data_IF_220310086058
#
_entry.id   IF_220310086058
#
_cell.length_a   1.000
_cell.length_b   1.000
_cell.length_c   1.000
_cell.angle_alpha   90.00
_cell.angle_beta   90.00
_cell.angle_gamma   90.00
#
_symmetry.space_group_name_H-M   'P 1'
#
loop_
_entity.id
_entity.type
_entity.pdbx_description
1 polymer ?
#
# COMPACT_ATOMS: atom_id res chain seq x y z
N UNK A 1 12.24 -7.85 32.01
CA UNK A 1 11.10 -8.11 31.44
C UNK A 1 10.70 -7.07 31.27
N UNK A 2 9.40 -7.12 30.18
CA UNK A 2 8.61 -5.92 30.26
C UNK A 2 7.58 -5.63 30.40
N UNK A 3 7.50 -5.35 31.78
CA UNK A 3 6.71 -4.61 32.91
C UNK A 3 4.81 -3.92 32.80
N UNK A 4 4.59 -3.86 31.81
CA UNK A 4 3.66 -3.31 31.33
C UNK A 4 2.69 -3.85 30.09
N UNK A 5 1.71 -4.12 30.31
CA UNK A 5 0.62 -4.58 29.15
C UNK A 5 -0.02 -3.46 28.29
N UNK A 6 0.72 -3.43 27.03
CA UNK A 6 0.76 -2.62 26.19
C UNK A 6 -0.29 -2.49 25.54
N UNK A 7 -0.98 -1.59 25.14
CA UNK A 7 -2.41 -1.15 24.52
C UNK A 7 -2.28 -0.66 23.46
N UNK A 8 -2.61 -1.49 21.89
CA UNK A 8 -2.32 -1.47 21.01
C UNK A 8 -3.44 -0.25 20.21
N UNK A 9 -2.70 0.86 19.58
CA UNK A 9 -3.17 1.60 18.75
C UNK A 9 -3.19 1.87 17.56
N UNK A 10 -4.29 1.95 16.94
CA UNK A 10 -3.78 2.40 15.15
C UNK A 10 -3.82 4.11 14.95
N UNK A 11 -3.34 4.79 14.63
CA UNK A 11 -3.31 6.06 14.54
C UNK A 11 -4.01 6.72 13.15
N UNK A 12 -4.67 8.01 13.40
CA UNK A 12 -5.60 8.64 12.23
C UNK A 12 -4.77 9.00 11.57
N UNK A 13 -4.42 8.69 10.16
CA UNK A 13 -3.57 8.75 8.50
C UNK A 13 -3.73 9.84 7.87
N UNK A 14 -2.85 11.07 8.14
CA UNK A 14 -3.15 12.36 7.37
C UNK A 14 -2.23 12.12 6.11
N UNK A 15 -2.52 12.25 4.79
CA UNK A 15 -1.59 12.36 3.53
C UNK A 15 -2.07 13.52 2.87
N UNK A 16 -1.20 14.54 2.72
CA UNK A 16 -1.03 15.85 2.08
C UNK A 16 -0.11 15.74 1.23
N UNK A 17 0.05 16.00 0.16
CA UNK A 17 1.18 15.58 -1.35
C UNK A 17 1.50 14.44 -0.61
N UNK A 18 2.76 14.55 -0.48
CA UNK A 18 4.09 13.63 -0.40
C UNK A 18 4.11 13.29 0.94
N UNK A 19 3.66 13.84 1.90
CA UNK A 19 3.90 13.68 3.38
C UNK A 19 2.92 12.83 4.18
N UNK A 20 3.49 11.80 4.62
CA UNK A 20 1.92 11.18 5.30
C UNK A 20 2.88 11.18 6.97
N UNK A 21 1.46 12.07 7.62
CA UNK A 21 1.15 11.91 9.25
C UNK A 21 0.42 11.47 9.82
N UNK A 22 0.49 10.99 11.09
CA UNK A 22 0.02 10.02 11.79
C UNK A 22 -0.35 10.60 13.57
N UNK A 23 -1.19 10.48 13.63
CA UNK A 23 -2.27 11.32 14.77
C UNK A 23 -2.71 10.40 15.79
N UNK A 24 -2.33 10.56 16.94
CA UNK A 24 -2.44 9.72 17.88
C UNK A 24 -3.11 10.44 19.43
N UNK A 25 -4.21 9.74 19.93
CA UNK A 25 -4.48 10.39 21.01
C UNK A 25 -4.06 9.11 22.04
N UNK A 26 -4.33 8.99 23.33
CA UNK A 26 -4.85 8.35 24.56
C UNK A 26 -4.95 9.41 26.04
N UNK A 27 -5.80 8.38 26.69
CA UNK A 27 -5.96 8.65 28.17
C UNK A 27 -4.39 8.10 28.91
N UNK A 28 -4.70 8.15 30.31
CA UNK A 28 -3.77 7.69 31.17
C UNK A 28 -3.06 5.77 30.54
N UNK A 29 -1.64 5.84 31.02
CA UNK A 29 -1.66 4.10 30.37
C UNK A 29 -0.52 4.08 29.68
N UNK A 30 -0.25 2.48 29.22
CA UNK A 30 0.71 2.20 28.32
C UNK A 30 0.31 1.64 27.14
N UNK A 31 0.85 2.59 25.78
CA UNK A 31 0.16 2.46 24.66
C UNK A 31 1.41 2.20 23.63
N UNK A 32 0.84 1.56 22.65
CA UNK A 32 1.58 0.80 21.17
C UNK A 32 0.73 1.22 19.64
N UNK A 33 2.13 2.05 19.07
CA UNK A 33 1.67 2.39 17.99
C UNK A 33 1.26 1.15 16.77
N UNK A 34 0.63 0.47 16.14
CA UNK A 34 0.19 -0.61 15.46
C UNK A 34 1.31 -0.55 14.13
N UNK A 35 1.65 1.26 13.68
CA UNK A 35 2.49 1.59 12.67
C UNK A 35 3.80 1.65 12.66
N UNK A 36 3.72 2.69 13.80
CA UNK A 36 5.43 2.67 13.88
C UNK A 36 6.15 1.80 14.75
N UNK A 37 4.91 1.01 15.72
CA UNK A 37 5.94 0.25 16.94
C UNK A 37 6.06 1.05 17.97
N UNK A 38 6.06 2.45 17.81
CA UNK A 38 6.48 3.35 19.25
C UNK A 38 5.46 2.92 20.33
N UNK A 39 6.45 2.89 21.47
CA UNK A 39 5.33 2.69 22.85
C UNK A 39 5.59 4.14 23.63
N UNK A 40 4.44 4.47 24.45
CA UNK A 40 4.46 5.45 25.43
C UNK A 40 4.23 5.19 26.86
N UNK A 41 4.37 5.88 28.03
CA UNK A 41 3.78 5.78 29.17
C UNK A 41 3.29 7.03 29.22
N UNK A 42 2.07 7.43 30.04
CA UNK A 42 1.32 8.62 30.03
C UNK A 42 0.27 8.28 31.42
N UNK A 43 1.10 9.53 32.33
CA UNK A 43 -0.26 9.74 33.60
C UNK A 43 -1.64 10.33 33.43
N UNK A 44 -1.90 11.10 32.32
CA UNK A 44 -2.96 12.18 31.94
C UNK A 44 -2.98 12.11 30.51
N UNK A 45 -4.15 12.60 29.48
CA UNK A 45 -4.34 12.43 28.42
C UNK A 45 -3.49 13.51 27.86
N UNK A 46 -3.04 12.64 26.58
CA UNK A 46 -1.95 12.94 26.05
C UNK A 46 -2.69 13.26 24.25
N UNK A 47 -2.01 14.23 23.35
CA UNK A 47 -2.58 14.12 21.64
C UNK A 47 -1.06 14.64 20.84
N UNK A 48 -0.54 13.75 20.50
CA UNK A 48 0.56 13.88 19.08
C UNK A 48 0.20 13.66 18.37
N UNK A 49 1.51 14.23 17.29
CA UNK A 49 1.27 13.31 15.81
C UNK A 49 2.89 13.23 15.64
N UNK A 50 3.15 12.38 14.32
CA UNK A 50 4.49 11.72 13.82
C UNK A 50 4.33 11.69 12.59
N UNK A 51 5.64 11.69 12.21
CA UNK A 51 5.53 11.29 10.77
C UNK A 51 7.15 10.38 10.68
N UNK A 52 7.13 10.02 10.14
CA UNK A 52 8.90 9.25 9.48
C UNK A 52 9.70 10.31 8.77
N UNK A 53 10.92 10.59 9.36
CA UNK A 53 11.85 11.52 9.34
C UNK A 53 12.76 10.23 7.87
N UNK A 54 13.98 11.02 7.07
CA UNK A 54 14.87 10.34 6.39
C UNK A 54 15.57 10.24 7.33
N UNK A 55 17.19 9.21 7.58
CA UNK A 55 18.52 9.02 7.26
C UNK A 55 19.39 10.09 6.43
N UNK A 56 19.42 10.52 5.09
CA UNK A 56 19.85 11.20 4.24
C UNK A 56 20.21 11.79 4.48
N UNK A 57 19.53 13.13 5.55
CA UNK A 57 20.17 14.59 5.70
C UNK A 57 21.26 14.26 6.70
N UNK A 58 20.86 12.76 8.20
CA UNK A 58 21.41 12.88 9.22
C UNK A 58 22.93 11.82 8.91
N UNK A 59 23.07 10.90 8.04
CA UNK A 59 23.93 9.67 7.77
C UNK A 59 25.37 9.95 7.61
N UNK A 60 25.76 11.26 7.05
CA UNK A 60 27.29 11.29 6.84
C UNK A 60 27.75 11.72 8.72
N UNK A 61 27.07 12.82 9.42
CA UNK A 61 26.87 13.56 10.84
C UNK A 61 27.33 12.48 11.39
N UNK A 62 26.39 11.73 11.86
CA UNK A 62 26.24 10.35 12.72
C UNK A 62 27.79 9.70 12.19
N UNK A 63 27.91 9.15 11.13
CA UNK A 63 29.19 8.36 10.51
C UNK A 63 30.53 8.95 11.33
N UNK A 64 30.54 10.33 11.00
CA UNK A 64 31.70 11.11 11.62
C UNK A 64 31.77 10.65 12.96
N UNK A 65 30.98 10.56 14.19
CA UNK A 65 30.79 9.92 15.07
C UNK A 65 31.14 8.82 15.55
N UNK A 66 31.42 7.73 14.96
CA UNK A 66 31.18 6.48 14.64
C UNK A 66 30.18 6.07 15.46
N UNK A 67 28.86 6.62 15.19
CA UNK A 67 27.23 5.69 15.21
C UNK A 67 27.11 5.28 13.63
N UNK A 68 26.28 4.33 14.00
CA UNK A 68 25.03 3.54 12.57
C UNK A 68 23.72 4.00 13.15
N UNK A 69 23.03 4.46 11.87
CA UNK A 69 21.40 3.51 12.34
C UNK A 69 20.97 3.02 13.07
N UNK A 70 20.01 3.09 14.32
CA UNK A 70 19.87 1.60 14.95
C UNK A 70 17.96 1.83 15.01
N UNK A 71 17.23 2.92 14.41
CA UNK A 71 16.27 2.65 14.51
C UNK A 71 15.61 3.75 13.61
N UNK A 72 14.08 3.66 13.08
CA UNK A 72 13.71 4.82 12.35
C UNK A 72 13.91 6.47 13.02
N UNK A 73 13.92 7.79 11.99
CA UNK A 73 13.57 8.91 12.37
C UNK A 73 12.07 8.96 12.57
N UNK A 74 11.86 9.44 13.91
CA UNK A 74 10.47 9.82 14.10
C UNK A 74 10.20 11.24 14.48
N UNK A 75 9.99 12.03 13.91
CA UNK A 75 9.90 13.90 13.90
C UNK A 75 8.51 13.28 14.89
N UNK A 76 8.44 13.52 16.13
CA UNK A 76 7.47 13.44 17.13
C UNK A 76 6.67 15.23 16.88
N UNK A 77 5.63 15.58 17.26
CA UNK A 77 4.94 17.13 17.74
C UNK A 77 4.18 16.20 19.15
N UNK A 78 4.35 16.97 20.39
CA UNK A 78 3.33 17.01 21.15
C UNK A 78 2.00 17.94 20.77
N UNK A 79 0.84 17.75 20.79
CA UNK A 79 -0.11 18.62 20.47
C UNK A 79 -0.84 19.33 22.04
N UNK A 80 -1.08 18.18 23.33
CA UNK A 80 -1.38 18.54 24.50
C UNK A 80 -0.67 17.02 25.26
N UNK A 81 -0.76 17.28 26.23
CA UNK A 81 -0.28 16.36 27.33
C UNK A 81 1.67 16.23 27.52
N UNK A 82 1.97 15.24 28.35
CA UNK A 82 3.68 15.23 27.90
C UNK A 82 3.28 13.28 28.42
N UNK A 83 4.70 13.10 27.60
CA UNK A 83 5.23 11.06 28.10
C UNK A 83 6.02 10.98 29.27
N UNK A 84 5.16 10.38 30.44
CA UNK A 84 6.34 9.89 30.93
C UNK A 84 7.79 9.34 30.34
N UNK A 85 7.39 8.43 29.64
CA UNK A 85 8.28 7.22 28.99
C UNK A 85 7.88 7.19 27.31
N UNK A 86 9.31 6.95 26.92
CA UNK A 86 9.02 6.47 25.51
C UNK A 86 10.16 5.44 25.15
N UNK A 87 9.99 4.63 24.26
CA UNK A 87 9.98 3.34 24.14
C UNK A 87 10.24 3.53 22.21
N UNK A 88 11.66 4.17 21.58
CA UNK A 88 11.94 4.00 20.18
C UNK A 88 12.58 2.73 20.17
N UNK A 89 11.86 2.32 18.61
CA UNK A 89 11.82 1.27 18.35
C UNK A 89 13.14 1.00 17.63
N UNK A 90 14.34 0.02 17.97
CA UNK A 90 15.57 -0.14 16.86
C UNK A 90 15.83 -1.51 16.18
N UNK A 91 16.77 -1.95 15.63
CA UNK A 91 16.56 -3.20 14.74
C UNK A 91 18.01 -4.26 14.89
N UNK A 92 18.38 -3.08 16.22
CA UNK A 92 20.08 -4.08 16.88
C UNK A 92 19.76 -4.87 16.96
N UNK A 93 20.53 -6.27 17.03
CA UNK A 93 20.08 -7.60 17.87
C UNK A 93 21.00 -7.26 19.26
N UNK A 94 20.54 -7.66 20.54
CA UNK A 94 20.65 -7.45 21.76
C UNK A 94 22.25 -8.52 22.18
N UNK A 95 22.23 -9.94 21.31
CA UNK A 95 22.92 -10.72 21.92
C UNK A 95 24.40 -10.55 21.74
N UNK A 96 24.68 -9.52 20.93
CA UNK A 96 26.41 -9.13 21.27
C UNK A 96 26.71 -8.02 21.36
N UNK A 97 26.03 -6.85 22.35
CA UNK A 97 25.95 -5.20 21.93
C UNK A 97 25.33 -5.03 23.41
N UNK A 98 26.31 -3.74 23.91
CA UNK A 98 26.04 -3.77 25.20
C UNK A 98 25.06 -2.18 25.32
N UNK A 99 23.90 -2.19 25.97
CA UNK A 99 23.17 -1.13 26.27
C UNK A 99 24.34 0.61 26.14
N UNK A 100 25.28 0.43 26.85
CA UNK A 100 26.02 1.79 26.86
C UNK A 100 26.11 2.25 25.51
N UNK A 101 26.14 1.73 24.32
CA UNK A 101 26.72 1.84 22.91
C UNK A 101 25.44 2.31 21.90
N UNK A 102 24.08 2.40 23.00
CA UNK A 102 22.66 2.75 22.44
C UNK A 102 22.83 4.27 22.61
N UNK A 103 22.37 5.41 21.91
CA UNK A 103 21.76 6.59 22.28
C UNK A 103 20.78 7.00 21.35
N UNK A 104 20.20 8.42 21.73
CA UNK A 104 19.44 8.88 20.77
C UNK A 104 19.79 10.32 20.04
N UNK A 105 19.69 10.39 18.67
CA UNK A 105 19.93 11.39 17.80
C UNK A 105 18.77 12.24 18.03
N UNK A 106 19.08 13.71 18.74
CA UNK A 106 18.20 14.69 18.72
C UNK A 106 18.72 15.39 17.81
N UNK A 107 17.55 15.74 16.63
CA UNK A 107 17.46 16.58 15.57
C UNK A 107 17.32 17.82 16.03
N UNK A 108 17.92 18.98 16.20
CA UNK A 108 17.18 20.37 16.54
C UNK A 108 17.82 21.53 15.49
N UNK A 109 17.02 22.32 16.00
CA UNK A 109 16.67 23.67 14.32
C UNK A 109 18.61 24.64 14.75
N UNK A 110 19.24 24.27 16.03
CA UNK A 110 20.06 24.68 16.72
C UNK A 110 21.50 23.66 16.54
N UNK A 111 21.12 22.32 16.61
CA UNK A 111 22.15 21.29 15.89
C UNK A 111 21.95 20.12 16.41
N UNK A 112 22.34 19.25 16.04
CA UNK A 112 22.30 17.97 15.99
C UNK A 112 22.55 17.10 17.99
N UNK A 113 22.41 16.80 18.97
CA UNK A 113 22.60 16.44 19.80
C UNK A 113 22.12 15.21 20.08
N UNK A 114 23.25 14.32 21.34
CA UNK A 114 23.17 12.67 21.43
C UNK A 114 22.11 13.13 22.81
N UNK A 115 21.59 11.81 23.21
CA UNK A 115 21.22 11.77 24.33
C UNK A 115 20.91 10.41 24.93
N UNK A 116 21.26 9.98 25.67
CA UNK A 116 21.92 9.37 26.06
C UNK A 116 20.40 8.12 26.84
N UNK A 117 20.17 6.91 26.91
CA UNK A 117 19.07 5.95 26.41
C UNK A 117 19.16 5.57 27.97
N UNK A 118 18.03 5.82 28.79
CA UNK A 118 17.64 5.44 30.06
C UNK A 118 18.15 3.55 30.42
N UNK A 119 17.80 2.78 29.34
CA UNK A 119 17.20 1.24 29.15
C UNK A 119 17.02 1.10 27.88
N UNK A 120 17.65 -0.17 27.56
CA UNK A 120 17.42 -0.99 26.23
C UNK A 120 16.91 -2.13 26.54
N UNK A 121 15.97 -2.60 25.77
CA UNK A 121 15.23 -3.98 25.82
C UNK A 121 15.85 -4.69 24.52
N UNK A 122 15.18 -5.50 24.05
CA UNK A 122 15.57 -6.34 22.41
C UNK A 122 14.74 -5.70 21.44
N UNK A 123 14.07 -4.62 21.77
CA UNK A 123 13.95 -4.02 20.49
C UNK A 123 13.55 -2.57 20.76
N UNK A 124 13.83 -2.32 21.71
CA UNK A 124 13.47 -0.84 21.87
C UNK A 124 14.52 -0.12 23.11
N UNK A 125 14.79 1.61 22.69
CA UNK A 125 15.68 1.75 23.76
C UNK A 125 14.71 2.96 24.18
N UNK A 126 14.79 3.10 25.73
CA UNK A 126 13.63 3.70 26.46
C UNK A 126 14.73 5.48 27.01
N UNK A 127 13.38 6.31 27.03
CA UNK A 127 13.94 6.86 27.49
C UNK A 127 12.74 7.79 28.40
N UNK A 128 13.08 8.59 29.42
CA UNK A 128 12.84 9.26 30.98
C UNK A 128 12.24 10.66 30.15
N UNK A 129 11.14 10.86 30.65
CA UNK A 129 10.48 12.37 30.64
C UNK A 129 11.16 12.79 29.15
N UNK A 130 10.42 12.77 27.63
CA UNK A 130 11.10 12.84 27.05
C UNK A 130 11.18 14.54 26.38
N UNK A 131 11.84 15.38 25.68
CA UNK A 131 11.47 16.15 25.17
C UNK A 131 11.28 15.64 23.79
N UNK A 132 10.86 16.79 22.90
CA UNK A 132 10.44 15.79 21.75
C UNK A 132 10.90 17.17 20.36
N UNK A 133 11.45 16.12 19.64
CA UNK A 133 11.89 17.00 18.39
C UNK A 133 12.05 15.49 17.40
N UNK A 134 12.37 15.92 16.35
CA UNK A 134 12.99 14.61 15.35
C UNK A 134 14.10 13.94 16.18
N UNK A 135 13.56 12.45 16.29
CA UNK A 135 14.46 10.91 17.45
C UNK A 135 14.47 10.06 16.63
N UNK A 136 16.26 9.87 16.86
CA UNK A 136 16.13 8.32 15.95
C UNK A 136 17.28 7.52 16.72
N UNK A 137 17.07 6.48 17.45
CA UNK A 137 18.20 5.67 18.16
C UNK A 137 19.37 5.48 17.04
N UNK A 138 20.73 5.27 17.64
CA UNK A 138 22.06 5.58 17.42
C UNK A 138 22.25 4.29 17.72
N UNK A 139 23.56 3.84 17.28
CA UNK A 139 24.48 2.53 17.94
C UNK A 139 25.96 2.66 17.43
N UNK A 140 26.83 3.36 18.73
CA UNK A 140 27.90 3.09 18.17
C UNK A 140 29.28 2.13 18.07
N UNK A 141 29.52 2.13 16.96
CA UNK A 141 29.89 0.98 15.98
C UNK A 141 31.79 0.98 16.62
N UNK A 142 31.78 -0.08 17.66
CA UNK A 142 33.58 -0.13 17.87
C UNK A 142 33.78 -1.14 16.75
N UNK A 143 35.07 -1.16 17.01
CA UNK A 143 36.13 -1.84 16.16
C UNK A 143 36.38 -3.39 16.74
N UNK A 144 36.11 -4.51 15.81
CA UNK A 144 35.88 -5.92 16.17
C UNK A 144 34.56 -6.70 16.70
N UNK A 145 33.53 -5.52 16.82
CA UNK A 145 32.39 -5.74 17.05
C UNK A 145 31.47 -5.82 15.93
N UNK A 146 30.55 -7.68 15.34
CA UNK A 146 29.46 -7.62 14.48
C UNK A 146 28.66 -7.07 15.09
N UNK A 147 27.55 -6.11 14.47
CA UNK A 147 26.46 -5.89 14.74
C UNK A 147 25.47 -6.52 14.07
N UNK A 148 24.12 -7.68 14.30
CA UNK A 148 23.34 -7.67 13.70
C UNK A 148 22.10 -6.65 13.63
N UNK A 149 21.66 -6.65 12.90
CA UNK A 149 19.83 -6.08 12.31
C UNK A 149 18.73 -7.15 12.22
N UNK A 150 18.07 -7.19 12.84
CA UNK A 150 16.80 -7.56 12.72
C UNK A 150 15.34 -7.34 11.32
N UNK A 151 15.46 -7.81 10.73
CA UNK A 151 15.30 -7.35 9.10
C UNK A 151 14.08 -9.03 8.54
N UNK A 152 13.37 -7.93 8.21
CA UNK A 152 12.17 -9.09 7.25
C UNK A 152 12.64 -8.83 5.69
N UNK A 153 13.07 -10.10 5.19
CA UNK A 153 12.25 -9.70 3.94
C UNK A 153 11.09 -9.64 3.41
N UNK A 154 10.35 -8.10 2.35
CA UNK A 154 8.98 -8.70 1.75
C UNK A 154 9.15 -8.48 0.63
N UNK A 155 8.16 -9.40 0.13
CA UNK A 155 7.75 -9.35 -1.74
C UNK A 155 6.56 -8.68 -2.22
N UNK A 156 6.45 -7.81 -2.98
CA UNK A 156 5.58 -7.24 -2.92
C UNK A 156 5.48 -7.86 -4.65
N UNK A 157 4.56 -7.91 -4.99
CA UNK A 157 4.08 -8.39 -6.82
C UNK A 157 3.58 -6.84 -6.92
N UNK A 158 3.96 -6.30 -8.54
CA UNK A 158 3.59 -4.55 -8.77
C UNK A 158 2.36 -5.42 -10.10
N UNK A 159 1.21 -4.06 -10.53
CA UNK A 159 0.92 -4.92 -12.13
C UNK A 159 1.59 -4.44 -13.22
N UNK A 160 2.26 -4.73 -13.39
CA UNK A 160 3.20 -4.55 -14.42
C UNK A 160 2.89 -5.89 -15.66
N UNK A 161 3.19 -5.66 -16.65
CA UNK A 161 2.43 -6.42 -18.04
C UNK A 161 3.04 -8.16 -18.04
N UNK A 162 4.66 -7.88 -17.28
CA UNK A 162 5.73 -9.40 -16.97
C UNK A 162 5.50 -9.39 -15.43
N UNK A 163 6.10 -10.51 -15.20
CA UNK A 163 6.08 -10.81 -13.49
C UNK A 163 7.49 -9.62 -12.82
N UNK A 164 6.63 -8.80 -12.26
CA UNK A 164 7.46 -8.04 -11.53
C UNK A 164 7.55 -7.82 -9.72
N UNK A 165 8.42 -7.78 -9.45
CA UNK A 165 8.57 -8.17 -8.01
C UNK A 165 8.68 -7.03 -7.60
N UNK A 166 9.10 -6.33 -6.15
CA UNK A 166 9.49 -5.61 -5.29
C UNK A 166 9.93 -6.20 -4.12
N UNK A 167 11.18 -6.40 -4.06
CA UNK A 167 11.76 -7.51 -2.52
C UNK A 167 12.62 -6.03 -2.08
N UNK A 168 11.92 -6.36 -1.19
CA UNK A 168 12.27 -5.13 0.42
C UNK A 168 13.46 -6.03 1.38
N UNK A 169 14.57 -5.74 1.76
CA UNK A 169 15.12 -5.80 3.15
C UNK A 169 15.32 -4.35 3.80
N UNK A 170 14.07 -5.09 4.83
CA UNK A 170 13.97 -3.80 5.53
C UNK A 170 13.79 -4.03 6.87
N UNK A 171 14.31 -3.34 8.12
CA UNK A 171 14.03 -3.80 9.59
C UNK A 171 12.35 -4.08 9.96
N UNK A 172 11.99 -4.64 11.15
CA UNK A 172 11.12 -5.30 11.49
C UNK A 172 10.18 -4.40 11.90
N UNK A 173 10.31 -2.97 12.47
CA UNK A 173 9.59 -1.83 12.77
C UNK A 173 9.27 -0.94 11.43
N UNK A 174 10.06 -1.59 10.16
CA UNK A 174 9.51 -0.68 9.55
C UNK A 174 8.32 -1.10 8.81
N UNK A 175 8.12 -2.73 8.42
CA UNK A 175 7.16 -3.30 7.99
C UNK A 175 5.89 -2.48 7.12
N UNK A 176 5.50 -2.28 8.18
CA UNK A 176 4.10 -2.18 8.18
C UNK A 176 4.44 -0.45 7.53
N UNK A 177 5.00 0.52 7.42
CA UNK A 177 5.39 1.74 6.56
C UNK A 177 5.09 0.69 5.24
N UNK A 178 6.65 0.02 5.12
CA UNK A 178 6.59 -0.31 3.69
C UNK A 178 5.09 -1.03 3.24
N UNK A 179 4.47 -1.27 3.69
CA UNK A 179 3.00 -2.53 3.48
C UNK A 179 2.33 -1.45 3.19
N UNK A 180 1.87 -0.09 3.76
CA UNK A 180 0.86 1.13 3.26
C UNK A 180 1.71 1.80 1.86
N UNK A 181 3.19 1.96 2.12
CA UNK A 181 3.40 2.55 0.70
C UNK A 181 3.34 1.82 -0.27
N UNK A 182 3.58 0.25 -0.06
CA UNK A 182 3.07 -0.57 -1.73
C UNK A 182 2.28 -0.81 -1.96
N UNK A 183 0.88 -0.39 -0.52
CA UNK A 183 -0.38 -0.92 -1.07
C UNK A 183 -1.31 0.76 -1.98
N UNK A 184 -0.44 0.99 -1.71
CA UNK A 184 -0.99 2.77 -2.18
C UNK A 184 -0.31 2.71 -4.18
N UNK A 185 0.03 1.78 -4.04
CA UNK A 185 1.14 1.33 -5.45
C UNK A 185 0.28 0.19 -5.84
N UNK A 186 -0.88 0.07 -5.49
CA UNK A 186 -1.54 -1.33 -5.65
C UNK A 186 -1.26 -2.50 -5.93
N UNK A 187 0.31 -2.38 -5.65
CA UNK A 187 1.07 -4.00 -5.20
C UNK A 187 0.80 -4.76 -4.19
N UNK A 188 0.94 -6.27 -4.58
CA UNK A 188 0.27 -7.29 -3.60
C UNK A 188 1.38 -7.92 -2.85
N UNK A 189 1.33 -8.05 -1.56
CA UNK A 189 2.07 -9.05 -0.73
C UNK A 189 2.09 -10.26 -1.11
N UNK A 190 3.27 -11.15 -1.49
CA UNK A 190 3.44 -12.63 -1.42
C UNK A 190 3.55 -13.26 -0.17
N UNK A 191 3.03 -13.43 0.57
CA UNK A 191 2.83 -13.70 1.88
C UNK A 191 4.00 -15.03 2.05
N UNK A 192 5.12 -15.16 2.71
CA UNK A 192 5.87 -16.48 2.60
C UNK A 192 5.93 -16.84 4.49
N UNK A 193 5.70 -18.10 4.75
CA UNK A 193 6.15 -18.23 6.40
C UNK A 193 7.66 -17.86 6.17
N UNK A 194 8.00 -17.48 7.36
CA UNK A 194 9.65 -16.86 7.44
C UNK A 194 9.52 -16.40 9.26
N UNK A 195 10.77 -17.02 9.71
CA UNK A 195 10.98 -16.99 10.69
C UNK A 195 11.89 -15.36 10.34
N UNK A 196 12.02 -14.43 11.80
CA UNK A 196 12.56 -13.21 11.29
C UNK A 196 14.25 -13.37 11.17
N UNK A 197 14.51 -12.68 10.34
CA UNK A 197 16.03 -13.00 10.11
C UNK A 197 17.09 -12.15 10.67
N UNK A 198 18.38 -12.50 11.07
CA UNK A 198 19.11 -11.54 11.83
C UNK A 198 20.14 -11.57 10.87
N UNK A 199 20.32 -10.57 10.27
CA UNK A 199 21.18 -10.46 9.19
C UNK A 199 22.68 -9.01 9.72
N UNK A 200 23.94 -9.60 9.57
CA UNK A 200 24.82 -8.82 9.95
C UNK A 200 24.59 -7.23 9.11
N UNK A 201 25.03 -6.31 9.90
CA UNK A 201 25.15 -4.76 9.20
C UNK A 201 26.34 -4.33 8.73
N UNK A 202 26.03 -3.54 7.32
CA UNK A 202 27.44 -3.20 6.74
C UNK A 202 27.47 -4.41 5.54
N UNK A 203 26.84 -5.36 5.41
CA UNK A 203 27.08 -6.14 3.96
C UNK A 203 26.20 -5.41 2.88
N UNK A 204 26.62 -4.99 1.58
CA UNK A 204 26.28 -4.89 0.73
C UNK A 204 25.31 -6.61 0.36
N UNK A 205 23.84 -6.82 -0.02
CA UNK A 205 23.23 -7.88 -0.31
C UNK A 205 23.17 -7.89 -1.90
N UNK A 206 23.02 -9.30 -2.40
CA UNK A 206 23.05 -9.42 -3.76
C UNK A 206 21.75 -10.47 -3.55
N UNK A 207 20.63 -10.04 -4.69
CA UNK A 207 19.26 -11.01 -4.69
C UNK A 207 19.90 -11.77 -6.15
N UNK A 208 19.79 -13.11 -6.26
CA UNK A 208 19.73 -13.96 -7.54
C UNK A 208 18.86 -14.86 -7.38
N UNK A 209 17.99 -15.62 -8.45
CA UNK A 209 16.83 -16.44 -8.80
C UNK A 209 17.73 -17.40 -9.99
N UNK A 210 16.89 -18.72 -9.54
CA UNK A 210 17.11 -19.80 -10.53
C UNK A 210 16.00 -19.68 -11.65
N UNK A 211 15.21 -18.66 -11.62
CA UNK A 211 14.12 -18.10 -12.79
C UNK A 211 15.21 -18.00 -14.40
N UNK A 212 14.74 -18.66 -15.45
CA UNK A 212 15.50 -17.96 -16.88
C UNK A 212 14.92 -16.47 -17.05
N UNK A 213 15.48 -15.82 -17.79
CA UNK A 213 15.25 -14.55 -18.34
C UNK A 213 15.16 -13.79 -16.98
N UNK A 214 15.55 -13.78 -16.15
CA UNK A 214 15.00 -12.81 -14.50
C UNK A 214 16.34 -11.48 -14.97
N UNK A 215 15.75 -10.12 -14.76
CA UNK A 215 16.41 -9.06 -14.90
C UNK A 215 16.08 -8.62 -13.13
N UNK A 216 17.42 -8.02 -12.54
CA UNK A 216 17.24 -7.83 -10.97
C UNK A 216 17.71 -6.40 -11.01
N UNK A 217 17.14 -5.43 -10.83
CA UNK A 217 17.71 -4.16 -10.22
C UNK A 217 17.78 -3.48 -9.11
N UNK A 218 18.65 -2.95 -8.27
CA UNK A 218 19.72 -2.57 -8.81
C UNK A 218 21.01 -4.24 -8.53
N UNK A 219 22.15 -4.45 -9.18
CA UNK A 219 22.70 -5.40 -8.58
C UNK A 219 23.05 -5.95 -7.37
N UNK A 220 23.39 -4.95 -6.42
CA UNK A 220 23.76 -4.79 -5.01
C UNK A 220 23.02 -3.42 -4.10
N UNK A 221 22.36 -4.15 -3.09
CA UNK A 221 21.76 -3.75 -2.44
C UNK A 221 22.40 -3.21 -0.86
N UNK A 222 22.41 -2.36 0.02
CA UNK A 222 22.69 -1.93 0.87
C UNK A 222 21.76 -2.15 2.14
N UNK A 223 21.48 -2.70 3.29
CA UNK A 223 20.40 -2.59 3.82
C UNK A 223 19.65 -0.75 4.23
N UNK A 224 18.77 -0.22 3.54
CA UNK A 224 18.19 0.70 3.83
C UNK A 224 17.79 0.60 5.26
N UNK A 225 18.31 2.22 5.70
CA UNK A 225 17.92 2.46 7.36
C UNK A 225 16.09 3.60 7.23
N UNK A 226 15.86 3.26 5.24
CA UNK A 226 14.28 3.62 5.41
C UNK A 226 14.10 3.06 4.79
N UNK A 227 12.71 3.13 3.80
CA UNK A 227 11.52 2.44 3.03
C UNK A 227 12.38 2.48 1.86
N UNK A 228 12.99 3.29 0.79
CA UNK A 228 13.13 3.41 -0.48
C UNK A 228 14.14 2.40 -1.57
N UNK A 229 14.94 1.62 -0.97
CA UNK A 229 15.46 0.32 -1.46
C UNK A 229 14.76 -0.74 -1.52
N UNK A 230 14.61 -1.62 -2.86
CA UNK A 230 14.52 -2.58 -3.19
C UNK A 230 15.10 -3.30 -4.16
N UNK A 231 15.15 -4.47 -4.66
CA UNK A 231 15.80 -5.26 -5.80
C UNK A 231 14.32 -4.96 -6.33
N UNK A 232 13.79 -4.58 -7.81
CA UNK A 232 13.22 -5.19 -8.63
C UNK A 232 13.51 -6.12 -9.60
N UNK A 233 12.84 -7.34 -9.22
CA UNK A 233 12.91 -8.99 -10.04
C UNK A 233 11.60 -9.00 -10.91
N UNK A 234 12.15 -8.70 -12.56
CA UNK A 234 11.27 -8.41 -13.57
C UNK A 234 11.94 -9.58 -14.09
N UNK A 235 10.93 -10.91 -14.76
CA UNK A 235 10.51 -12.14 -15.04
C UNK A 235 9.64 -11.85 -16.22
N UNK A 236 9.92 -12.10 -17.67
CA UNK A 236 9.14 -12.01 -18.75
C UNK A 236 8.19 -13.44 -19.36
N UNK A 237 8.50 -14.32 -18.72
CA UNK A 237 8.04 -15.59 -18.95
C UNK A 237 7.50 -16.23 -17.76
N UNK A 238 7.98 -15.86 -16.58
CA UNK A 238 7.06 -16.76 -15.53
C UNK A 238 6.10 -17.89 -15.56
N UNK A 239 6.70 -19.09 -15.56
CA UNK A 239 5.41 -19.90 -15.54
C UNK A 239 5.54 -21.04 -14.59
N UNK A 240 6.34 -21.04 -14.24
CA UNK A 240 7.19 -22.17 -13.00
C UNK A 240 7.16 -21.48 -11.81
N UNK A 241 7.48 -22.86 -11.24
CA UNK A 241 8.16 -22.04 -9.96
C UNK A 241 9.35 -21.69 -9.44
N UNK A 242 9.74 -20.57 -8.86
CA UNK A 242 11.56 -20.86 -8.63
C UNK A 242 11.85 -20.22 -7.14
N UNK A 243 13.31 -19.92 -7.21
CA UNK A 243 13.73 -19.38 -5.90
C UNK A 243 13.95 -18.09 -6.11
N UNK A 244 14.16 -17.43 -5.07
CA UNK A 244 14.76 -16.24 -4.55
C UNK A 244 15.84 -16.31 -3.65
N UNK A 245 17.08 -15.99 -3.38
CA UNK A 245 18.11 -16.07 -2.57
C UNK A 245 19.29 -15.08 -2.09
N UNK A 246 18.80 -14.48 -1.39
CA UNK A 246 19.86 -13.28 -0.67
C UNK A 246 21.51 -14.02 0.10
N UNK A 247 22.16 -12.97 -1.17
CA UNK A 247 23.42 -13.63 -0.39
C UNK A 247 24.26 -12.39 0.07
N UNK A 248 25.14 -12.05 1.14
CA UNK A 248 25.61 -11.00 1.91
C UNK A 248 27.34 -10.63 1.16
N UNK A 249 27.54 -9.95 0.37
CA UNK A 249 28.67 -9.57 0.30
C UNK A 249 29.74 -9.23 1.05
N UNK A 250 30.37 -10.56 1.68
CA UNK A 250 31.31 -10.32 2.69
C UNK A 250 32.58 -10.82 2.61
N UNK A 251 33.59 -10.46 3.08
CA UNK A 251 35.29 -11.14 2.21
C UNK A 251 35.32 -12.45 2.87
N UNK A 252 34.95 -12.98 3.52
CA UNK A 252 34.77 -14.01 4.51
C UNK A 252 33.88 -15.49 4.37
N UNK A 253 32.68 -14.98 3.32
CA UNK A 253 31.73 -15.69 3.54
C UNK A 253 31.05 -16.21 2.12
N UNK A 254 31.51 -14.75 1.17
CA UNK A 254 31.50 -14.16 -0.40
C UNK A 254 30.84 -15.51 -0.72
N UNK A 255 29.46 -15.55 -1.71
CA UNK A 255 28.35 -16.61 -1.97
C UNK A 255 27.05 -17.42 -0.54
N UNK A 256 27.60 -17.17 0.43
CA UNK A 256 26.80 -17.82 1.51
C UNK A 256 25.67 -17.35 1.28
N UNK A 257 24.62 -18.36 0.96
CA UNK A 257 22.91 -17.49 1.00
C UNK A 257 22.69 -17.32 2.22
N UNK A 258 22.20 -16.33 2.71
CA UNK A 258 21.34 -15.78 4.11
C UNK A 258 19.94 -15.79 3.75
N UNK A 259 19.59 -16.09 3.07
CA UNK A 259 17.70 -16.35 2.79
C UNK A 259 17.85 -16.60 1.68
N UNK A 260 16.43 -18.09 1.62
CA UNK A 260 16.15 -18.18 0.04
C UNK A 260 14.13 -18.62 0.28
N UNK A 261 13.77 -18.47 -0.67
CA UNK A 261 12.76 -18.76 -0.57
C UNK A 261 11.83 -19.29 -1.95
N UNK A 262 11.38 -20.60 -1.71
CA UNK A 262 10.61 -21.00 -3.03
C UNK A 262 9.43 -19.65 -3.06
N UNK A 263 9.17 -19.39 -4.60
CA UNK A 263 7.78 -18.70 -4.74
C UNK A 263 7.56 -19.33 -5.86
N UNK A 264 6.30 -20.02 -5.12
CA UNK A 264 4.98 -20.87 -6.29
C UNK A 264 4.61 -20.25 -7.55
N UNK A 265 4.47 -20.68 -8.70
CA UNK A 265 3.52 -20.17 -9.50
C UNK A 265 2.53 -19.71 -8.60
N UNK A 266 1.68 -20.27 -7.77
CA UNK A 266 0.33 -19.80 -7.41
C UNK A 266 0.33 -18.91 -6.88
N UNK A 267 1.63 -18.35 -6.20
CA UNK A 267 1.73 -17.03 -5.33
C UNK A 267 1.52 -16.07 -6.17
N UNK A 268 2.12 -15.77 -7.54
CA UNK A 268 2.23 -14.59 -8.50
C UNK A 268 1.23 -14.64 -9.05
N UNK A 269 1.01 -16.11 -9.66
CA UNK A 269 -0.04 -16.14 -10.30
C UNK A 269 -1.40 -16.51 -9.20
N UNK A 270 -1.55 -15.37 -8.28
CA UNK A 270 -3.35 -15.53 -7.53
C UNK A 270 -4.09 -15.77 -9.12
N UNK A 271 -4.81 -15.82 -8.76
CA UNK A 271 -6.37 -17.11 -9.47
C UNK A 271 -7.19 -15.99 -10.28
N UNK A 272 -6.55 -14.45 -10.35
CA UNK A 272 -6.71 -12.81 -11.15
C UNK A 272 -6.63 -13.72 -12.57
N UNK A 273 -5.68 -14.24 -13.12
CA UNK A 273 -5.80 -15.09 -14.26
C UNK A 273 -6.81 -15.71 -14.76
N UNK A 274 -7.64 -16.32 -13.85
CA UNK A 274 -9.06 -16.95 -13.92
C UNK A 274 -10.39 -15.80 -13.01
N UNK A 275 -9.95 -14.66 -12.22
CA UNK A 275 -10.83 -13.41 -11.77
C UNK A 275 -11.07 -12.48 -12.28
N UNK A 276 -10.31 -12.25 -13.38
CA UNK A 276 -10.36 -11.46 -14.99
C UNK A 276 -11.77 -11.90 -15.50
N UNK A 277 -11.90 -13.49 -15.43
CA UNK A 277 -12.85 -14.27 -16.06
C UNK A 277 -13.97 -14.15 -14.98
N UNK A 278 -14.05 -14.43 -14.17
CA UNK A 278 -14.95 -14.73 -13.15
C UNK A 278 -15.32 -13.45 -12.38
N UNK A 279 -14.61 -12.25 -12.30
CA UNK A 279 -15.33 -11.32 -12.02
C UNK A 279 -15.80 -10.15 -12.89
N UNK A 280 -15.49 -10.52 -13.99
CA UNK A 280 -16.42 -9.74 -15.36
C UNK A 280 -17.33 -11.23 -15.28
N UNK A 281 -17.31 -11.95 -15.10
CA UNK A 281 -18.62 -12.88 -15.22
C UNK A 281 -19.92 -12.39 -13.69
N UNK A 282 -18.80 -12.35 -12.30
CA UNK A 282 -19.98 -12.03 -10.99
C UNK A 282 -20.73 -10.65 -11.33
N UNK A 283 -20.02 -9.36 -11.85
CA UNK A 283 -20.06 -8.28 -12.07
C UNK A 283 -21.07 -8.73 -13.29
N UNK A 284 -20.93 -8.90 -14.58
CA UNK A 284 -21.28 -9.19 -15.47
C UNK A 284 -22.61 -9.48 -15.28
N UNK A 285 -23.68 -10.43 -14.91
CA UNK A 285 -24.56 -11.26 -14.80
C UNK A 285 -25.73 -10.01 -14.02
N UNK A 286 -25.70 -9.34 -12.94
CA UNK A 286 -26.57 -8.10 -12.53
C UNK A 286 -27.10 -7.42 -13.72
N UNK A 287 -25.77 -6.91 -14.47
CA UNK A 287 -25.71 -5.14 -15.53
C UNK A 287 -26.85 -6.12 -16.71
N UNK A 288 -26.21 -7.22 -16.97
CA UNK A 288 -27.19 -7.83 -18.30
C UNK A 288 -28.45 -8.40 -18.16
N UNK A 289 -28.49 -8.85 -17.18
CA UNK A 289 -30.09 -9.27 -16.65
C UNK A 289 -30.40 -7.75 -16.48
N UNK A 290 -29.83 -6.90 -15.81
CA UNK A 290 -30.62 -5.31 -15.89
C UNK A 290 -31.41 -4.73 -16.97
N UNK A 291 -30.44 -4.90 -17.95
CA UNK A 291 -30.95 -4.84 -19.70
C UNK A 291 -31.52 -5.23 -20.55
N UNK A 292 -31.40 -6.88 -20.46
CA UNK A 292 -32.12 -7.83 -20.92
C UNK A 292 -33.91 -7.41 -20.01
N UNK A 293 -33.79 -7.43 -18.37
CA UNK A 293 -35.63 -6.91 -17.96
C UNK A 293 -36.03 -5.72 -18.51
N UNK A 294 -35.33 -4.43 -19.01
CA UNK A 294 -36.01 -3.44 -19.46
C UNK A 294 -35.86 -3.78 -20.86
N UNK A 295 -35.30 -4.33 -21.46
CA UNK A 295 -35.62 -4.27 -22.83
C UNK A 295 -36.72 -3.98 -24.03
N UNK A 296 -37.69 -4.94 -23.28
CA UNK A 296 -39.23 -4.35 -23.52
C UNK A 296 -39.43 -3.00 -23.66
N UNK A 297 -38.79 -2.30 -22.76
CA UNK A 297 -39.65 -0.72 -22.51
C UNK A 297 -38.48 -0.01 -23.02
N UNK A 298 -37.24 -0.53 -23.18
CA UNK A 298 -36.36 0.33 -23.82
C UNK A 298 -36.57 0.36 -25.54
N UNK A 299 -37.16 -1.05 -26.02
CA UNK A 299 -37.35 -1.05 -27.20
C UNK A 299 -38.78 -0.25 -27.26
N UNK A 300 -39.47 -0.01 -26.66
CA UNK A 300 -40.97 0.67 -26.66
C UNK A 300 -40.13 2.32 -26.93
N UNK A 301 -39.47 2.54 -26.03
CA UNK A 301 -39.39 4.21 -25.85
C UNK A 301 -37.94 4.46 -27.29
N UNK A 302 -37.01 3.84 -26.90
CA UNK A 302 -35.62 4.21 -27.95
C UNK A 302 -36.28 4.29 -29.81
N UNK A 303 -37.08 3.36 -29.81
CA UNK A 303 -38.09 3.61 -31.29
C UNK A 303 -38.58 4.09 -32.19
N UNK A 304 -38.35 5.80 -31.47
CA UNK A 304 -38.80 6.82 -31.55
C UNK A 304 -38.19 7.70 -32.81
N UNK A 305 -36.47 7.39 -32.21
CA UNK A 305 -35.68 8.32 -32.95
C UNK A 305 -33.59 6.63 -33.13
N UNK A 306 -34.65 5.40 -33.52
CA UNK A 306 -33.84 4.31 -34.16
C UNK A 306 -32.43 4.65 -34.72
N UNK A 307 -32.16 5.73 -35.30
CA UNK A 307 -31.08 5.77 -36.36
C UNK A 307 -30.34 6.80 -35.00
N UNK A 308 -30.82 7.52 -34.88
CA UNK A 308 -29.87 8.51 -33.55
C UNK A 308 -29.57 7.47 -32.32
N UNK A 309 -30.27 6.86 -31.98
CA UNK A 309 -29.36 5.72 -30.67
C UNK A 309 -28.27 4.64 -31.28
N UNK A 310 -28.35 4.40 -32.76
CA UNK A 310 -27.82 3.61 -33.19
C UNK A 310 -26.56 4.03 -33.69
N UNK A 311 -26.59 5.43 -33.97
CA UNK A 311 -24.96 6.42 -34.05
C UNK A 311 -24.19 6.13 -32.69
N UNK A 312 -25.22 6.60 -31.67
CA UNK A 312 -24.54 7.05 -30.65
C UNK A 312 -24.19 5.57 -29.96
N UNK A 313 -24.83 4.84 -30.35
CA UNK A 313 -24.14 3.19 -29.76
C UNK A 313 -22.79 2.77 -30.36
N UNK A 314 -22.71 3.27 -31.97
CA UNK A 314 -21.41 2.77 -32.38
C UNK A 314 -20.25 4.13 -32.37
N UNK A 315 -20.79 5.41 -31.73
CA UNK A 315 -19.90 6.20 -31.41
C UNK A 315 -19.02 5.94 -29.72
N UNK A 316 -19.89 4.97 -29.54
CA UNK A 316 -19.38 4.36 -28.38
C UNK A 316 -18.81 3.08 -28.05
N UNK A 317 -18.50 2.90 -29.73
CA UNK A 317 -17.77 1.17 -29.76
C UNK A 317 -18.67 -0.18 -28.94
N UNK A 318 -19.99 0.44 -28.93
CA UNK A 318 -21.23 -0.58 -28.57
C UNK A 318 -21.24 -1.94 -29.10
N UNK A 319 -21.59 -1.68 -31.00
CA UNK A 319 -21.31 -2.45 -31.39
C UNK A 319 -20.29 -2.41 -32.41
N UNK A 320 -19.56 -3.59 -33.48
CA UNK A 320 -18.67 -3.61 -34.19
C UNK A 320 -19.17 -2.85 -35.37
N UNK A 321 -18.34 -2.41 -36.14
CA UNK A 321 -18.17 -1.62 -37.31
C UNK A 321 -19.32 -2.91 -38.60
N UNK A 322 -19.10 -3.54 -38.30
CA UNK A 322 -19.93 -5.06 -39.10
C UNK A 322 -21.49 -4.96 -38.79
N UNK A 323 -21.30 -4.83 -37.48
CA UNK A 323 -22.76 -5.05 -36.45
C UNK A 323 -23.68 -3.68 -36.68
N UNK A 324 -22.61 -2.62 -36.43
CA UNK A 324 -23.41 -1.47 -37.29
C UNK A 324 -24.18 -1.07 -38.65
N UNK A 325 -23.34 -1.71 -39.71
CA UNK A 325 -23.57 -1.97 -40.94
C UNK A 325 -25.16 -2.90 -41.32
N UNK A 326 -24.97 -4.00 -40.30
CA UNK A 326 -25.78 -5.03 -40.60
C UNK A 326 -27.51 -4.43 -39.62
N UNK A 327 -27.53 -3.94 -38.58
CA UNK A 327 -28.76 -2.61 -38.08
C UNK A 327 -28.63 -1.90 -38.56
N UNK A 328 -28.12 -1.25 -39.30
CA UNK A 328 -28.61 0.06 -39.94
C UNK A 328 -29.46 -0.19 -41.21
N UNK A 329 -29.11 -1.50 -41.99
CA UNK A 329 -29.73 -2.08 -43.39
C UNK A 329 -31.23 -2.21 -42.29
N UNK A 330 -31.62 -2.60 -41.37
CA UNK A 330 -32.80 -3.08 -40.66
C UNK A 330 -33.97 -1.65 -41.22
N UNK A 331 -34.86 -1.74 -41.77
CA UNK A 331 -36.03 -1.10 -42.25
C UNK A 331 -36.77 -0.16 -40.87
N UNK A 332 -37.08 -1.54 -39.79
CA UNK A 332 -38.47 -1.50 -38.97
C UNK A 332 -37.83 -0.67 -37.66
N UNK A 333 -38.09 0.58 -37.50
CA UNK A 333 -37.48 0.81 -36.42
C UNK A 333 -37.10 0.68 -35.28
N UNK A 334 -38.48 -0.43 -34.89
CA UNK A 334 -38.43 -1.03 -33.41
C UNK A 334 -37.30 -2.69 -33.63
N UNK A 335 -37.09 -3.00 -34.59
CA UNK A 335 -36.29 -4.38 -35.02
C UNK A 335 -35.16 -3.53 -34.78
N UNK A 336 -34.45 -2.99 -35.13
CA UNK A 336 -33.54 -1.94 -35.48
C UNK A 336 -33.06 -1.95 -33.90
N UNK A 337 -33.68 -1.23 -33.26
CA UNK A 337 -33.54 -0.88 -31.78
C UNK A 337 -33.22 -2.37 -31.09
N UNK A 338 -33.79 -3.62 -31.07
CA UNK A 338 -34.31 -4.62 -30.99
C UNK A 338 -32.95 -5.50 -31.12
N UNK A 339 -32.33 -5.42 -32.54
CA UNK A 339 -31.04 -5.85 -32.86
C UNK A 339 -29.91 -5.13 -31.93
N UNK A 340 -29.87 -4.45 -32.04
CA UNK A 340 -29.02 -3.19 -31.42
C UNK A 340 -28.89 -3.70 -29.82
N UNK A 341 -29.81 -4.14 -29.47
CA UNK A 341 -29.80 -4.18 -27.67
C UNK A 341 -29.59 -5.33 -27.69
N UNK A 342 -29.60 -6.77 -28.55
CA UNK A 342 -29.53 -8.10 -28.56
C UNK A 342 -28.11 -7.93 -28.90
N UNK A 343 -27.18 -7.10 -29.89
CA UNK A 343 -26.24 -7.39 -29.89
C UNK A 343 -24.99 -7.06 -29.29
N UNK A 344 -25.74 -6.19 -28.32
CA UNK A 344 -25.28 -5.21 -26.45
C UNK A 344 -25.63 -6.26 -25.80
N UNK A 345 -26.11 -6.93 -25.87
CA UNK A 345 -26.45 -7.92 -24.43
C UNK A 345 -25.45 -8.80 -25.15
N UNK A 346 -25.45 -9.35 -26.31
CA UNK A 346 -24.16 -10.27 -26.43
C UNK A 346 -23.17 -10.52 -26.48
N UNK A 347 -22.61 -9.19 -26.52
CA UNK A 347 -21.33 -8.87 -26.64
C UNK A 347 -20.96 -8.52 -24.97
N UNK A 348 -21.73 -8.52 -24.38
CA UNK A 348 -21.37 -8.75 -22.46
C UNK A 348 -21.00 -7.70 -22.00
N UNK A 349 -20.81 -7.62 -20.57
CA UNK A 349 -21.61 -6.51 -19.25
C UNK A 349 -20.69 -5.34 -19.84
N UNK A 350 -19.50 -5.22 -20.49
CA UNK A 350 -19.17 -3.48 -21.03
C UNK A 350 -19.77 -3.03 -21.41
N UNK A 351 -20.48 -3.58 -22.60
CA UNK A 351 -21.52 -3.33 -23.76
C UNK A 351 -22.13 -2.86 -22.96
N UNK A 352 -22.79 -3.76 -22.26
CA UNK A 352 -24.06 -3.48 -21.37
C UNK A 352 -24.26 -2.04 -20.60
N UNK A 353 -22.86 -2.35 -20.15
CA UNK A 353 -22.52 -0.71 -18.87
C UNK A 353 -22.67 0.39 -19.69
N UNK A 354 -21.79 0.22 -20.77
CA UNK A 354 -21.62 1.27 -21.66
C UNK A 354 -23.07 2.04 -22.43
N UNK A 355 -23.93 0.96 -23.05
CA UNK A 355 -25.73 1.36 -23.38
C UNK A 355 -26.35 1.62 -22.27
N UNK A 356 -26.27 1.47 -20.84
CA UNK A 356 -26.42 2.25 -19.97
C UNK A 356 -26.42 3.41 -19.62
N UNK A 357 -25.05 3.94 -19.48
CA UNK A 357 -24.70 4.85 -19.32
C UNK A 357 -24.50 6.04 -21.04
N UNK A 358 -24.82 4.93 -21.59
CA UNK A 358 -25.31 6.50 -22.70
C UNK A 358 -26.97 6.38 -22.63
N UNK A 359 -27.68 5.75 -22.11
CA UNK A 359 -29.08 5.98 -21.88
C UNK A 359 -29.11 7.43 -20.67
N UNK A 360 -27.82 6.97 -20.18
CA UNK A 360 -28.06 8.39 -18.97
C UNK A 360 -27.48 9.76 -19.34
N UNK A 361 -27.17 9.47 -20.91
CA UNK A 361 -26.43 10.82 -21.30
C UNK A 361 -27.27 12.22 -21.17
N UNK A 362 -26.83 13.41 -20.90
CA UNK A 362 -27.95 14.41 -21.29
C UNK A 362 -28.81 14.06 -22.67
N UNK A 363 -27.85 14.32 -23.43
CA UNK A 363 -28.20 13.68 -25.42
C UNK A 363 -29.68 12.97 -25.07
N UNK A 364 -29.23 11.87 -24.75
CA UNK A 364 -30.87 10.70 -24.76
C UNK A 364 -31.66 11.05 -23.74
N UNK A 365 -31.46 11.82 -22.70
CA UNK A 365 -32.60 11.78 -21.42
C UNK A 365 -33.31 13.04 -22.31
N UNK A 366 -32.25 14.02 -23.00
CA UNK A 366 -33.37 14.91 -23.92
C UNK A 366 -34.26 14.87 -24.97
N UNK A 367 -33.44 13.63 -25.26
CA UNK A 367 -34.32 13.42 -26.84
C UNK A 367 -35.45 12.31 -26.29
N UNK A 368 -35.12 11.58 -25.36
CA UNK A 368 -35.75 10.68 -24.66
C UNK A 368 -36.64 10.93 -23.31
N UNK A 369 -37.22 11.76 -23.29
CA UNK A 369 -38.12 12.17 -21.90
C UNK A 369 -38.18 11.26 -21.10
N UNK A 370 -39.28 10.31 -21.13
CA UNK A 370 -39.22 8.81 -21.07
C UNK A 370 -38.78 7.42 -20.04
N UNK A 371 -37.48 7.70 -20.99
CA UNK A 371 -36.46 6.79 -19.91
C UNK A 371 -36.02 7.76 -18.66
N UNK A 372 -36.24 8.67 -18.36
CA UNK A 372 -36.17 9.20 -16.86
C UNK A 372 -37.28 7.93 -16.04
N UNK A 373 -38.28 7.63 -16.21
CA UNK A 373 -39.58 6.52 -15.70
C UNK A 373 -38.37 5.29 -15.72
N UNK A 374 -37.46 4.84 -16.06
CA UNK A 374 -36.98 3.68 -15.76
C UNK A 374 -36.05 3.44 -14.24
N UNK A 375 -36.65 2.81 -13.54
CA UNK A 375 -36.40 3.26 -12.33
C UNK A 375 -34.65 2.34 -12.04
N UNK A 376 -34.16 2.14 -12.89
CA UNK A 376 -32.45 1.66 -13.18
C UNK A 376 -31.86 2.60 -13.07
N UNK A 377 -32.43 3.51 -13.61
CA UNK A 377 -30.88 4.94 -13.80
C UNK A 377 -29.83 5.16 -12.63
N UNK A 378 -30.91 5.37 -11.38
CA UNK A 378 -30.38 6.02 -10.17
C UNK A 378 -30.18 4.46 -9.48
N UNK A 379 -28.74 4.40 -9.74
CA UNK A 379 -27.89 3.61 -9.07
C UNK A 379 -27.93 4.37 -7.51
N UNK A 380 -28.83 3.71 -6.07
CA UNK A 380 -28.94 3.42 -4.93
C UNK A 380 -27.26 3.34 -4.26
N UNK A 381 -26.74 5.07 -4.03
CA UNK A 381 -25.78 5.55 -2.87
C UNK A 381 -26.46 4.16 -1.09
N UNK A 382 -25.64 3.76 -1.17
CA UNK A 382 -25.46 3.14 0.33
C UNK A 382 -26.03 4.15 1.15
N UNK A 383 -26.82 4.66 1.93
CA UNK A 383 -26.91 5.99 2.79
C UNK A 383 -26.80 4.62 4.43
N UNK A 384 -25.70 4.76 5.01
CA UNK A 384 -25.86 4.46 6.60
C UNK A 384 -24.77 5.62 7.43
N UNK A 385 -25.87 6.51 7.88
CA UNK A 385 -25.37 7.55 8.70
C UNK A 385 -24.96 7.30 10.09
N UNK A 386 -24.12 8.53 10.55
CA UNK A 386 -23.88 8.58 12.10
C UNK A 386 -24.05 9.87 12.50
N UNK A 387 -24.96 10.49 12.53
CA UNK A 387 -25.48 12.10 12.77
C UNK A 387 -24.44 12.65 13.46
N UNK A 388 -23.76 13.83 12.83
CA UNK A 388 -23.02 15.08 13.03
C UNK A 388 -24.03 16.20 13.22
N UNK A 389 -24.33 16.31 14.39
CA UNK A 389 -25.39 17.35 15.20
C UNK A 389 -24.39 18.95 14.33
N UNK A 390 -25.23 19.16 13.93
CA UNK A 390 -24.95 20.91 12.92
C UNK A 390 -24.94 21.98 14.13
N UNK A 391 -23.48 22.62 14.68
CA UNK A 391 -23.64 23.85 14.85
C UNK A 391 -22.57 24.82 14.49
N UNK A 392 -23.68 25.35 13.61
CA UNK A 392 -23.23 26.40 12.43
C UNK A 392 -23.51 27.79 13.50
N UNK A 393 -22.42 28.68 12.78
CA UNK A 393 -22.17 30.44 13.13
C UNK A 393 -22.02 30.96 14.30
N UNK A 394 -21.10 31.48 14.47
CA UNK A 394 -21.13 33.22 15.27
C UNK A 394 -19.59 33.27 14.75
N UNK A 395 -19.04 34.01 14.08
CA UNK A 395 -19.24 35.41 13.58
C UNK A 395 -17.99 35.71 13.30
N UNK A 396 -18.36 36.86 11.84
CA UNK A 396 -17.17 37.71 11.16
C UNK A 396 -16.23 37.93 11.25
#
# INVERSE_FOLDING_TARGET
>A
MDTCDWIKLDPEVHRVREMQTYSLQSGSGCFECSVSTLRWVCKEPISFRYHFGSWEEHYERITLMDYLPAGPVLDISILAGTMEEVYLPHWIGTESTSPDMFAVLHVDACGDSIEKVSDVTSSYVKLLQPTFSPKAPIFLKKLGISVKVRSDVLIFKTIKEYLTLHVYLVPHCLKKKVCEEESGHSSKIISKPGKQESLETLDSFNLTTDADNAEIEPETLCLAYDTGTYFEVCIRNADSDFNLTLTAENKSNDGVAIWKRKIRRGDYKSNIDNSQAMAEEAESAPVVQLLQNQKAKLIKILSAEADFVLQHAHSRHLTSDQGYEKIKACRVPREKVQELLDHVIQKGAKAAKGMLELLKSKEMQETFPMLASVQCLHVKRPLSGMKKINLFFLIM
#
